data_IF_790595209925
#
_entry.id   IF_790595209925
#
_cell.length_a   1.000
_cell.length_b   1.000
_cell.length_c   1.000
_cell.angle_alpha   90.00
_cell.angle_beta   90.00
_cell.angle_gamma   90.00
#
_symmetry.space_group_name_H-M   'P 1'
#
loop_
_entity.id
_entity.type
_entity.pdbx_description
1 polymer ?
#
# COMPACT_ATOMS: atom_id res chain seq x y z
N UNK A 1 16.84 -8.31 18.52
CA UNK A 1 15.64 -7.06 17.92
C UNK A 1 14.21 -7.03 19.10
N UNK A 2 14.07 -6.06 19.13
CA UNK A 2 13.29 -5.57 20.29
C UNK A 2 12.06 -5.88 19.99
N UNK A 3 10.93 -6.67 21.02
CA UNK A 3 9.93 -8.04 20.83
C UNK A 3 9.21 -7.10 20.42
N UNK A 4 8.87 -5.91 20.68
CA UNK A 4 7.56 -5.02 20.02
C UNK A 4 7.89 -4.90 18.42
N UNK A 5 8.78 -4.57 17.79
CA UNK A 5 9.17 -4.82 16.07
C UNK A 5 8.42 -6.31 16.00
N UNK A 6 9.01 -7.50 16.52
CA UNK A 6 8.18 -8.65 15.88
C UNK A 6 6.82 -8.75 16.30
N UNK A 7 6.11 -8.63 17.09
CA UNK A 7 4.76 -8.23 17.53
C UNK A 7 4.09 -7.25 16.71
N UNK A 8 4.60 -6.28 16.05
CA UNK A 8 4.11 -5.44 15.36
C UNK A 8 3.53 -6.38 13.73
N UNK A 9 4.92 -6.82 13.39
CA UNK A 9 5.07 -7.38 12.07
C UNK A 9 4.41 -8.90 12.32
N UNK A 10 3.73 -9.59 12.76
CA UNK A 10 3.71 -10.62 13.08
C UNK A 10 1.77 -10.10 13.14
N UNK A 11 1.67 -9.13 13.49
CA UNK A 11 -0.11 -8.80 13.32
C UNK A 11 -0.42 -8.41 11.91
N UNK A 12 -0.77 -8.42 11.56
CA UNK A 12 -1.57 -8.53 9.91
C UNK A 12 -2.22 -7.36 10.21
N UNK A 13 -3.60 -6.70 11.47
CA UNK A 13 -4.23 -5.42 11.64
C UNK A 13 -2.86 -4.56 11.93
N UNK A 14 -2.24 -4.90 12.52
CA UNK A 14 -0.83 -3.62 12.96
C UNK A 14 -0.61 -3.55 11.92
N UNK A 15 0.27 -4.00 11.13
CA UNK A 15 0.94 -4.22 10.13
C UNK A 15 0.31 -2.86 8.63
N UNK A 16 -1.35 -3.85 8.78
CA UNK A 16 -1.81 -3.02 7.88
C UNK A 16 -1.95 -1.21 7.77
N UNK A 17 -2.28 -0.79 9.23
CA UNK A 17 -2.53 0.21 10.09
C UNK A 17 -1.08 1.12 10.00
N UNK A 18 -0.21 0.69 9.90
CA UNK A 18 1.05 1.29 9.89
C UNK A 18 1.41 1.88 8.43
N UNK A 19 1.40 0.50 7.70
CA UNK A 19 2.03 0.87 6.08
C UNK A 19 1.00 1.70 5.76
N UNK A 20 -0.41 2.02 6.20
CA UNK A 20 -1.33 3.14 5.66
C UNK A 20 -0.97 3.83 5.75
N UNK A 21 -0.83 4.53 7.69
CA UNK A 21 0.09 5.78 7.99
C UNK A 21 1.34 6.08 7.31
N UNK A 22 2.04 4.83 7.27
CA UNK A 22 3.31 5.70 6.53
C UNK A 22 3.13 5.85 4.90
N UNK A 23 1.95 5.47 4.49
CA UNK A 23 1.82 6.35 3.00
C UNK A 23 1.37 7.17 2.83
N UNK A 24 0.90 7.98 4.13
CA UNK A 24 0.45 9.51 4.54
C UNK A 24 0.56 10.31 5.11
N UNK A 25 1.17 11.34 4.95
CA UNK A 25 2.51 12.28 5.15
C UNK A 25 1.41 12.75 6.43
N UNK A 26 0.17 12.54 6.69
CA UNK A 26 -0.46 13.10 8.08
C UNK A 26 -1.28 12.82 9.00
N UNK A 27 -1.83 12.87 10.03
CA UNK A 27 -2.77 12.35 11.21
C UNK A 27 -4.11 12.12 10.16
N UNK A 28 -4.73 10.98 10.58
CA UNK A 28 -5.86 10.34 9.86
C UNK A 28 -6.66 10.01 11.16
N UNK A 29 -8.56 9.91 10.47
CA UNK A 29 -8.79 9.36 11.68
C UNK A 29 -9.14 8.20 11.35
N UNK A 30 -9.85 7.85 12.68
CA UNK A 30 -10.57 5.88 12.58
C UNK A 30 -10.88 5.48 11.46
N UNK A 31 -12.06 6.05 10.72
CA UNK A 31 -13.18 5.76 10.05
C UNK A 31 -11.96 5.71 8.16
N UNK A 32 -10.51 6.43 8.04
CA UNK A 32 -10.32 6.85 6.78
C UNK A 32 -9.12 5.47 7.09
N UNK A 33 -8.45 5.07 8.38
CA UNK A 33 -7.89 4.26 7.92
C UNK A 33 -8.29 2.90 7.92
N UNK A 34 -9.83 2.64 8.51
CA UNK A 34 -10.95 1.60 8.02
C UNK A 34 -11.11 1.61 6.25
N UNK A 35 -11.30 2.16 6.35
CA UNK A 35 -11.52 1.97 4.59
C UNK A 35 -10.42 1.93 3.67
N UNK A 36 -9.11 2.80 3.95
CA UNK A 36 -7.78 2.82 3.58
C UNK A 36 -7.30 1.00 3.48
N UNK A 37 -7.81 0.51 4.55
CA UNK A 37 -7.20 -0.92 4.90
C UNK A 37 -7.65 -1.70 4.76
N UNK A 38 -9.47 -1.76 4.74
CA UNK A 38 -10.36 -2.29 4.10
C UNK A 38 -10.66 -3.81 5.69
N UNK A 39 -10.22 -3.46 6.92
CA UNK A 39 -10.05 -3.61 8.00
C UNK A 39 -11.78 -3.88 8.56
N UNK A 40 -12.25 -4.27 9.67
CA UNK A 40 -13.38 -4.16 9.96
C UNK A 40 -12.96 -2.59 11.38
N UNK A 41 -13.86 -1.64 11.37
CA UNK A 41 -13.53 -0.87 12.56
C UNK A 41 -13.26 -1.41 13.56
N UNK A 42 -13.36 -2.55 14.41
CA UNK A 42 -13.30 -2.91 15.41
C UNK A 42 -11.51 -3.95 15.88
N UNK A 43 -10.99 -4.00 14.30
CA UNK A 43 -9.97 -4.46 14.48
C UNK A 43 -8.87 -3.10 14.29
N UNK A 44 -9.49 -2.48 13.36
CA UNK A 44 -8.02 -1.24 13.51
C UNK A 44 -8.28 -0.48 15.14
N UNK A 45 -9.32 -0.65 15.77
CA UNK A 45 -9.35 0.13 16.93
C UNK A 45 -8.33 -0.70 17.86
N UNK A 46 -8.69 -1.99 18.04
CA UNK A 46 -7.75 -2.63 18.87
C UNK A 46 -6.25 -2.93 18.21
N UNK A 47 -6.04 -2.50 16.92
CA UNK A 47 -4.14 -2.18 16.56
C UNK A 47 -3.74 -1.14 16.74
N UNK A 48 -4.49 0.03 16.33
CA UNK A 48 -4.22 1.66 16.73
C UNK A 48 -4.36 2.02 18.15
N UNK A 49 -4.88 1.04 19.44
CA UNK A 49 -4.67 1.46 20.48
C UNK A 49 -3.58 0.73 20.58
N UNK A 50 -3.27 -0.21 20.27
CA UNK A 50 -1.95 -1.23 21.21
C UNK A 50 -0.70 -0.01 20.82
N UNK A 51 -1.12 -0.08 19.44
CA UNK A 51 0.26 0.91 18.92
C UNK A 51 0.41 2.16 19.16
N UNK A 52 -0.79 2.61 19.90
CA UNK A 52 -0.66 4.07 20.73
C UNK A 52 0.15 3.45 22.40
N UNK A 53 -0.26 2.40 22.68
CA UNK A 53 0.58 1.76 24.30
C UNK A 53 1.82 1.57 23.91
N UNK A 54 2.37 1.38 22.91
CA UNK A 54 3.82 1.04 22.39
C UNK A 54 4.59 2.41 22.08
N UNK A 55 3.49 3.63 21.95
CA UNK A 55 3.99 4.64 21.53
C UNK A 55 4.91 4.88 20.29
N UNK A 56 4.05 3.78 19.15
CA UNK A 56 4.55 3.86 17.78
C UNK A 56 3.17 5.03 17.18
N UNK A 57 2.47 5.04 17.30
CA UNK A 57 1.59 6.08 17.24
C UNK A 57 1.14 7.14 18.49
N UNK A 58 0.69 8.00 17.50
CA UNK A 58 0.33 9.09 18.91
C UNK A 58 -1.33 9.70 18.21
N UNK A 59 -2.17 9.97 19.41
CA UNK A 59 -3.61 10.48 19.12
C UNK A 59 -3.74 11.88 19.58
N UNK A 60 -4.36 12.67 18.48
CA UNK A 60 -4.25 13.99 18.80
C UNK A 60 -6.10 14.45 18.86
N UNK A 61 -6.54 14.70 19.58
CA UNK A 61 -7.88 15.39 19.65
C UNK A 61 -7.85 17.09 18.60
N UNK A 62 -8.65 16.75 17.75
CA UNK A 62 -9.31 17.89 17.17
C UNK A 62 -10.74 17.85 16.98
N UNK A 63 -11.72 19.02 17.51
CA UNK A 63 -12.49 19.50 17.75
C UNK A 63 -13.31 18.12 18.00
N UNK A 64 -14.11 17.55 17.40
CA UNK A 64 -14.95 16.17 17.75
C UNK A 64 -14.41 14.98 16.85
N UNK A 65 -13.21 14.90 16.36
CA UNK A 65 -12.29 13.79 15.59
C UNK A 65 -10.73 13.58 16.62
N UNK A 66 -10.94 12.27 16.71
CA UNK A 66 -9.17 11.87 16.92
C UNK A 66 -8.74 11.42 15.86
N UNK A 67 -7.58 12.21 15.49
CA UNK A 67 -6.55 11.89 14.68
C UNK A 67 -5.42 10.97 15.23
N UNK A 68 -5.02 10.23 14.07
CA UNK A 68 -3.50 9.07 14.95
C UNK A 68 -2.54 9.41 13.96
N UNK A 69 -1.56 9.51 14.24
CA UNK A 69 -0.33 9.94 13.21
C UNK A 69 0.99 9.14 13.94
N UNK A 70 1.72 8.78 12.78
CA UNK A 70 3.26 8.03 13.71
C UNK A 70 3.91 8.95 14.62
N UNK A 71 4.59 8.41 15.46
CA UNK A 71 5.04 8.99 16.15
C UNK A 71 6.61 9.51 16.06
N UNK A 72 6.75 10.67 16.78
CA UNK A 72 7.98 11.43 15.61
C UNK A 72 9.10 10.62 16.85
N UNK A 73 8.94 10.19 18.13
CA UNK A 73 10.06 10.03 19.20
C UNK A 73 10.31 8.51 19.35
N UNK A 74 9.37 7.60 18.09
CA UNK A 74 10.05 6.38 18.75
C UNK A 74 10.95 5.72 17.35
N UNK A 75 12.22 5.08 17.94
CA UNK A 75 13.62 4.78 17.42
C UNK A 75 12.98 3.45 16.35
N UNK A 76 11.72 3.00 16.89
CA UNK A 76 11.53 1.64 16.34
C UNK A 76 10.66 2.34 14.44
N UNK A 77 10.25 3.86 14.36
CA UNK A 77 9.93 4.12 13.55
C UNK A 77 10.97 4.42 12.51
N UNK A 78 12.04 4.39 12.53
CA UNK A 78 13.20 4.64 11.57
C UNK A 78 13.45 3.39 10.93
N UNK A 79 13.22 2.04 11.99
CA UNK A 79 13.63 0.91 11.18
C UNK A 79 12.11 0.68 10.45
N UNK A 80 11.16 0.69 11.08
CA UNK A 80 9.66 0.45 10.26
C UNK A 80 9.33 1.54 8.76
N UNK A 81 10.22 2.85 8.83
CA UNK A 81 10.16 3.36 7.10
C UNK A 81 11.42 2.78 6.82
N UNK A 82 12.07 2.30 6.63
CA UNK A 82 13.13 1.48 5.98
C UNK A 82 12.32 0.71 5.44
N UNK A 83 12.04 -0.16 6.52
CA UNK A 83 11.04 -1.86 5.90
C UNK A 83 9.84 -1.01 4.53
N UNK A 84 8.78 -0.28 5.07
CA UNK A 84 8.28 -0.05 4.36
C UNK A 84 8.59 0.49 3.40
N UNK A 85 9.65 1.54 2.73
CA UNK A 85 9.95 2.07 1.58
C UNK A 85 10.52 1.04 1.10
N UNK A 86 11.22 -0.29 1.62
CA UNK A 86 11.52 -1.15 0.63
C UNK A 86 10.29 -1.85 0.02
N UNK A 87 9.23 -1.99 0.49
CA UNK A 87 7.79 -2.77 0.21
C UNK A 87 7.46 -2.31 -0.77
N UNK A 88 7.24 -1.15 -0.30
CA UNK A 88 6.86 0.25 -1.66
C UNK A 88 7.70 0.00 -2.84
N UNK A 89 9.02 -0.07 -3.01
CA UNK A 89 9.90 -0.39 -3.94
C UNK A 89 9.68 -1.12 -4.69
N UNK A 90 9.23 -2.33 -3.89
CA UNK A 90 9.25 -3.80 -4.67
C UNK A 90 7.93 -4.07 -4.99
N UNK A 91 6.88 -3.05 -4.59
CA UNK A 91 5.40 -3.23 -5.20
C UNK A 91 5.38 -2.56 -6.38
N UNK A 92 5.86 -1.51 -6.32
CA UNK A 92 6.17 -0.72 -7.75
C UNK A 92 6.95 -1.46 -8.79
N UNK A 93 7.85 -2.24 -8.48
CA UNK A 93 8.66 -2.84 -9.77
C UNK A 93 7.87 -3.98 -9.73
N UNK A 94 6.97 -4.59 -9.08
CA UNK A 94 6.27 -5.75 -9.48
C UNK A 94 5.32 -5.23 -10.56
N UNK A 95 4.58 -3.90 -10.27
CA UNK A 95 3.88 -3.53 -10.48
C UNK A 95 4.00 -3.17 -12.26
N UNK A 96 4.85 -2.37 -12.26
CA UNK A 96 6.11 -2.26 -13.25
C UNK A 96 6.04 -2.72 -14.47
N UNK A 97 6.41 -4.09 -14.06
CA UNK A 97 6.92 -5.56 -15.08
C UNK A 97 5.48 -6.44 -15.03
N UNK A 98 4.52 -6.03 -14.34
CA UNK A 98 3.47 -6.56 -15.26
C UNK A 98 2.60 -5.94 -15.85
N UNK A 99 2.60 -4.35 -15.44
CA UNK A 99 2.22 -3.52 -17.16
C UNK A 99 3.08 -3.43 -17.95
N UNK A 100 4.39 -3.24 -18.06
CA UNK A 100 5.28 -3.47 -19.14
C UNK A 100 4.65 -4.91 -20.13
N UNK A 101 5.02 -6.19 -19.56
CA UNK A 101 4.54 -7.66 -19.85
C UNK A 101 2.48 -7.11 -20.69
N UNK A 102 2.10 -6.70 -20.51
CA UNK A 102 0.54 -6.18 -20.39
C UNK A 102 0.87 -5.29 -21.92
N UNK A 103 1.56 -4.49 -21.69
CA UNK A 103 1.99 -3.18 -23.33
C UNK A 103 2.74 -4.07 -23.67
N UNK A 104 3.29 -4.90 -23.65
CA UNK A 104 4.07 -5.83 -24.84
C UNK A 104 2.90 -7.01 -25.42
N UNK A 105 2.22 -7.49 -24.97
CA UNK A 105 1.16 -8.21 -25.19
C UNK A 105 0.33 -7.83 -25.86
N UNK A 106 -0.41 -6.37 -25.51
CA UNK A 106 -1.35 -5.23 -26.48
C UNK A 106 -0.36 -5.41 -27.75
N UNK A 107 0.74 -4.52 -27.94
CA UNK A 107 1.46 -4.09 -29.07
C UNK A 107 1.85 -5.62 -30.27
N UNK A 108 1.78 -6.64 -29.57
CA UNK A 108 1.82 -7.99 -30.77
C UNK A 108 1.03 -7.75 -30.95
N UNK A 109 -1.13 -8.26 -30.15
CA UNK A 109 -1.69 -8.28 -30.63
C UNK A 109 -2.12 -6.89 -32.01
N UNK A 110 -1.83 -5.95 -31.17
CA UNK A 110 -2.24 -4.78 -32.44
C UNK A 110 -1.59 -4.74 -34.16
N UNK A 111 0.03 -6.07 -33.71
CA UNK A 111 0.62 -5.98 -35.26
C UNK A 111 0.40 -7.28 -35.36
N UNK A 112 -0.47 -8.08 -34.78
CA UNK A 112 -0.39 -9.37 -35.90
C UNK A 112 -2.03 -9.24 -36.42
N UNK A 113 -2.64 -8.19 -35.86
CA UNK A 113 -4.09 -7.87 -36.29
C UNK A 113 -3.78 -7.00 -37.41
N UNK A 114 -2.81 -6.33 -37.54
CA UNK A 114 -2.33 -5.31 -38.88
C UNK A 114 -1.79 -6.33 -39.67
N UNK A 115 -1.20 -7.15 -39.63
CA UNK A 115 -0.32 -7.86 -40.38
C UNK A 115 -1.48 -8.51 -41.34
N UNK A 116 -2.80 -8.98 -40.60
CA UNK A 116 -3.78 -9.97 -40.96
C UNK A 116 -4.55 -8.91 -42.11
N UNK A 117 -5.07 -7.68 -41.64
CA UNK A 117 -5.85 -6.77 -42.12
C UNK A 117 -5.16 -6.26 -43.78
N UNK A 118 -3.42 -6.56 -43.56
CA UNK A 118 -2.82 -6.25 -45.05
C UNK A 118 -2.46 -7.04 -45.62
N UNK A 119 -2.73 -8.67 -45.00
CA UNK A 119 -2.69 -9.82 -45.94
C UNK A 119 -4.13 -9.52 -46.65
N UNK A 120 -5.12 -9.53 -45.77
CA UNK A 120 -6.75 -9.80 -46.72
C UNK A 120 -6.80 -8.91 -48.03
N UNK A 121 -6.36 -7.49 -47.58
CA UNK A 121 -6.26 -6.60 -48.34
C UNK A 121 -5.66 -6.69 -49.53
N UNK A 122 -4.18 -7.52 -49.56
CA UNK A 122 -3.62 -8.11 -50.63
C UNK A 122 -4.20 -9.01 -51.77
N UNK A 123 -4.84 -10.18 -50.84
CA UNK A 123 -5.73 -11.34 -51.41
C UNK A 123 -7.28 -10.74 -52.16
N UNK A 124 -7.79 -9.98 -51.48
CA UNK A 124 -8.87 -9.71 -52.13
C UNK A 124 -8.76 -8.44 -53.59
N UNK A 125 -8.18 -8.51 -54.27
CA UNK A 125 -7.80 -7.94 -55.73
C UNK A 125 -7.63 -8.93 -56.53
N UNK A 126 -7.75 -9.41 -56.63
CA UNK A 126 -7.84 -10.34 -57.75
C UNK A 126 -9.13 -11.60 -57.85
#
# INVERSE_FOLDING_TARGET
>A
MSDALAQILSSESRFKVLKCLFGFAGAMPLRHIEKATGLKIRSVQLAVDALCEEGVLTRKKQDHFVLYKLSKSCLENLILSQIFQLISENEIQVRAAKYKMRAITGLKFINDSNNLIRKAAVSGFN
#
